data_IF_344919751990
#
_entry.id   IF_344919751990
#
_cell.length_a   1.000
_cell.length_b   1.000
_cell.length_c   1.000
_cell.angle_alpha   90.00
_cell.angle_beta   90.00
_cell.angle_gamma   90.00
#
_symmetry.space_group_name_H-M   'P 1'
#
loop_
_entity.id
_entity.type
_entity.pdbx_description
1 polymer ?
#
# COMPACT_ATOMS: atom_id res chain seq x y z
N UNK A 1 34.85 29.36 15.72
CA UNK A 1 33.98 28.82 16.05
C UNK A 1 32.66 28.18 15.52
N UNK A 2 31.83 29.73 15.13
CA UNK A 2 30.11 28.97 14.30
C UNK A 2 30.66 28.48 13.25
N UNK A 3 31.39 28.72 12.43
CA UNK A 3 31.53 28.24 11.25
C UNK A 3 31.60 26.64 11.20
N UNK A 4 32.24 26.22 12.18
CA UNK A 4 32.20 24.94 12.81
C UNK A 4 30.67 24.13 13.41
N UNK A 5 29.93 24.63 13.81
CA UNK A 5 29.29 24.30 14.42
C UNK A 5 27.88 24.21 12.89
N UNK A 6 27.39 25.08 12.11
CA UNK A 6 26.30 24.93 11.22
C UNK A 6 27.31 24.25 10.47
N UNK A 7 27.98 23.71 10.15
CA UNK A 7 28.74 22.79 8.95
C UNK A 7 28.65 21.34 9.75
N UNK A 8 29.19 21.18 11.39
CA UNK A 8 28.29 19.89 11.96
C UNK A 8 26.63 20.14 11.40
N UNK A 9 25.88 21.06 11.93
CA UNK A 9 24.28 21.20 11.72
C UNK A 9 23.72 20.68 10.66
N UNK A 10 24.20 21.26 9.54
CA UNK A 10 23.91 20.98 8.28
C UNK A 10 24.07 19.63 7.74
N UNK A 11 25.38 18.42 8.28
CA UNK A 11 25.84 17.45 7.81
C UNK A 11 24.58 16.55 8.84
N UNK A 12 24.15 16.88 10.10
CA UNK A 12 22.97 16.09 10.50
C UNK A 12 21.50 16.45 9.77
N UNK A 13 21.17 17.66 9.53
CA UNK A 13 20.32 17.96 9.29
C UNK A 13 19.93 16.81 7.32
N UNK A 14 21.45 16.52 6.56
CA UNK A 14 21.43 16.16 5.28
C UNK A 14 21.23 14.69 5.58
N UNK A 15 21.85 14.45 6.79
CA UNK A 15 21.90 12.74 7.35
C UNK A 15 20.17 12.29 7.63
N UNK A 16 19.67 12.98 8.29
CA UNK A 16 17.96 12.84 8.65
C UNK A 16 17.22 13.25 7.27
N UNK A 17 17.23 14.68 6.48
CA UNK A 17 17.14 14.18 5.42
C UNK A 17 16.97 12.80 4.59
N UNK A 18 17.85 12.74 4.16
CA UNK A 18 18.65 11.30 3.37
C UNK A 18 17.88 10.21 4.20
N UNK A 19 17.79 10.01 5.33
CA UNK A 19 16.96 8.91 5.86
C UNK A 19 15.43 8.83 6.08
N UNK A 20 14.35 9.94 5.86
CA UNK A 20 13.67 10.43 5.62
C UNK A 20 12.99 9.42 4.35
N UNK A 21 13.60 9.95 3.15
CA UNK A 21 13.64 9.51 1.60
C UNK A 21 13.73 7.94 1.72
N UNK A 22 14.81 7.65 2.21
CA UNK A 22 15.09 6.01 2.36
C UNK A 22 13.71 5.48 2.63
N UNK A 23 13.40 5.83 3.96
CA UNK A 23 12.11 5.19 4.60
C UNK A 23 11.12 5.02 3.54
N UNK A 24 10.93 6.60 3.21
CA UNK A 24 9.84 7.02 1.90
C UNK A 24 10.11 5.69 0.83
N UNK A 25 10.86 5.68 0.09
CA UNK A 25 11.27 4.64 -0.63
C UNK A 25 10.99 2.93 -0.19
N UNK A 26 11.35 2.62 0.77
CA UNK A 26 10.73 1.39 1.91
C UNK A 26 9.28 1.58 1.40
N UNK A 27 8.72 2.40 1.88
CA UNK A 27 6.70 2.73 2.04
C UNK A 27 6.34 3.17 0.30
N UNK A 28 7.12 3.38 -0.15
CA UNK A 28 6.77 3.67 -1.63
C UNK A 28 6.21 2.02 -2.23
N UNK A 29 4.81 1.92 -2.35
CA UNK A 29 4.11 0.89 -3.35
C UNK A 29 3.60 1.27 -4.34
N UNK A 30 4.59 2.49 -5.21
CA UNK A 30 3.91 2.35 -6.81
C UNK A 30 5.37 1.89 -7.88
N UNK A 31 5.11 2.04 -8.38
CA UNK A 31 5.62 1.30 -9.94
C UNK A 31 7.61 1.72 -9.66
N UNK A 32 7.62 3.06 -8.97
CA UNK A 32 8.90 3.49 -9.01
C UNK A 32 10.14 2.72 -7.90
N UNK A 33 8.73 2.36 -6.55
CA UNK A 33 9.66 1.49 -5.82
C UNK A 33 10.21 2.50 -4.51
N UNK A 34 11.60 1.78 -4.72
CA UNK A 34 12.80 2.16 -4.11
C UNK A 34 13.91 2.97 -4.73
N UNK A 35 13.59 3.04 -5.82
CA UNK A 35 14.94 3.47 -6.92
C UNK A 35 15.02 4.70 -6.81
N UNK A 36 13.85 5.96 -6.83
CA UNK A 36 13.51 7.18 -6.47
C UNK A 36 14.30 7.58 -5.13
N UNK A 37 14.79 6.45 -4.34
CA UNK A 37 15.84 6.60 -3.08
C UNK A 37 16.68 6.79 -3.24
N UNK A 38 17.62 6.62 -4.30
CA UNK A 38 18.96 6.16 -4.82
C UNK A 38 19.43 7.29 -4.00
N UNK A 39 19.28 8.64 -5.10
CA UNK A 39 19.88 10.04 -4.73
C UNK A 39 20.30 10.37 -2.83
N UNK A 40 19.10 10.16 -2.34
CA UNK A 40 19.36 10.03 -0.77
C UNK A 40 20.25 8.72 -0.56
N UNK A 41 20.11 7.69 -0.27
CA UNK A 41 20.86 6.46 -0.20
C UNK A 41 22.71 7.02 -0.39
N UNK A 42 22.78 7.63 -1.79
CA UNK A 42 24.16 8.53 -1.97
C UNK A 42 24.59 9.63 -1.08
N UNK A 43 23.69 9.75 -0.88
CA UNK A 43 24.05 11.61 0.31
C UNK A 43 23.95 11.12 1.35
N UNK A 44 23.32 10.23 2.41
CA UNK A 44 23.47 9.42 3.16
C UNK A 44 24.99 8.59 3.29
N UNK A 45 25.12 7.91 2.61
CA UNK A 45 26.35 7.43 2.87
C UNK A 45 27.71 8.57 2.91
N UNK A 46 27.79 9.26 1.76
CA UNK A 46 28.75 10.08 1.72
C UNK A 46 28.94 10.80 3.39
N UNK A 47 28.08 11.60 3.93
CA UNK A 47 27.65 12.13 5.19
C UNK A 47 28.12 11.26 5.73
N UNK A 48 26.99 9.98 6.08
CA UNK A 48 27.74 9.36 7.52
C UNK A 48 29.12 8.83 7.75
N UNK A 49 29.44 8.75 6.43
CA UNK A 49 30.86 8.78 6.68
C UNK A 49 31.57 9.27 7.68
N UNK A 50 31.42 10.70 7.52
CA UNK A 50 32.05 11.83 8.65
C UNK A 50 31.31 11.75 9.72
N UNK A 51 30.34 10.82 10.64
CA UNK A 51 30.45 10.87 11.79
C UNK A 51 31.57 9.42 12.33
N UNK A 52 31.72 9.86 14.00
CA UNK A 52 32.09 8.45 14.47
C UNK A 52 32.08 7.47 14.09
N UNK A 53 32.35 6.34 14.81
CA UNK A 53 32.05 5.24 14.52
C UNK A 53 30.73 4.31 15.37
N UNK A 54 30.68 5.06 16.90
CA UNK A 54 29.77 4.39 17.65
C UNK A 54 28.35 4.76 17.08
N UNK A 55 27.88 6.65 16.77
CA UNK A 55 26.55 6.69 16.14
C UNK A 55 26.68 6.64 15.09
N UNK A 56 28.08 6.48 14.01
CA UNK A 56 27.09 5.69 12.90
C UNK A 56 26.69 4.42 12.60
N UNK A 57 27.28 3.71 13.51
CA UNK A 57 26.69 2.16 13.52
C UNK A 57 25.07 1.82 14.07
N UNK A 58 25.37 3.22 15.14
CA UNK A 58 23.84 2.76 15.57
C UNK A 58 22.67 3.27 14.91
N UNK A 59 22.98 4.57 13.87
CA UNK A 59 22.37 5.25 13.04
C UNK A 59 22.20 3.84 11.85
N UNK A 60 22.96 3.47 11.14
CA UNK A 60 22.55 2.04 10.18
C UNK A 60 21.67 1.33 10.54
N UNK A 61 21.95 0.61 11.84
CA UNK A 61 21.30 -0.19 12.86
C UNK A 61 19.86 -0.02 12.87
N UNK A 62 19.28 1.54 13.17
CA UNK A 62 18.13 1.69 13.25
C UNK A 62 17.10 1.87 12.00
N UNK A 63 18.17 2.44 10.88
CA UNK A 63 17.68 2.87 9.37
C UNK A 63 17.72 1.65 9.11
N UNK A 64 18.13 0.24 9.19
CA UNK A 64 18.08 -0.62 8.56
C UNK A 64 17.05 -1.22 9.08
N UNK A 65 16.47 -1.20 10.60
CA UNK A 65 15.54 -2.24 10.94
C UNK A 65 14.08 -1.47 10.72
N UNK A 66 13.82 -0.30 10.50
CA UNK A 66 12.88 0.76 9.78
C UNK A 66 12.54 -0.09 8.75
N UNK A 67 13.73 0.10 7.87
CA UNK A 67 13.80 -0.43 6.65
C UNK A 67 12.75 -1.50 6.81
N UNK A 68 13.80 -2.90 7.34
CA UNK A 68 12.98 -4.56 6.89
C UNK A 68 11.35 -4.48 7.62
N UNK A 69 11.51 -3.73 8.38
CA UNK A 69 9.80 -3.79 9.27
C UNK A 69 9.00 -3.55 8.23
N UNK A 70 9.06 -2.35 7.51
CA UNK A 70 8.18 -1.27 6.38
C UNK A 70 8.02 -2.70 5.10
N UNK A 71 9.55 -3.21 5.12
CA UNK A 71 9.52 -3.39 3.55
C UNK A 71 9.30 -5.16 3.55
N UNK A 72 9.48 -5.55 4.95
CA UNK A 72 9.26 -7.36 4.79
C UNK A 72 7.66 -7.31 4.79
N UNK A 73 7.22 -8.59 3.70
CA UNK A 73 5.93 -8.84 3.38
C UNK A 73 4.73 -8.26 3.15
N UNK A 74 5.36 -6.95 2.78
CA UNK A 74 4.29 -5.75 2.43
C UNK A 74 2.91 -5.89 2.23
N UNK A 75 2.26 -7.15 1.43
CA UNK A 75 0.94 -7.12 1.31
C UNK A 75 0.19 -7.87 2.27
N UNK A 76 1.33 -8.04 3.58
CA UNK A 76 0.81 -8.74 4.85
C UNK A 76 1.12 -7.94 6.00
N UNK A 77 1.36 -6.55 5.68
CA UNK A 77 1.72 -5.76 6.70
C UNK A 77 1.45 -5.22 7.40
N UNK A 78 0.31 -4.90 8.56
CA UNK A 78 -0.63 -3.62 9.47
C UNK A 78 -0.20 -2.69 9.45
N UNK A 79 1.23 -2.33 9.38
CA UNK A 79 1.69 -0.84 9.53
C UNK A 79 0.91 -0.28 7.51
N UNK A 80 0.95 -0.79 6.73
CA UNK A 80 0.65 -0.70 5.43
C UNK A 80 -1.08 -0.47 5.65
N UNK A 81 -1.65 -2.05 6.05
CA UNK A 81 -3.26 -2.19 5.13
C UNK A 81 -3.93 -2.30 6.69
N UNK A 82 -4.15 -1.18 7.44
CA UNK A 82 -4.63 -1.65 8.84
C UNK A 82 -5.60 -2.67 8.92
N UNK A 83 -6.58 -2.93 7.90
CA UNK A 83 -7.79 -3.89 7.85
C UNK A 83 -7.05 -5.54 7.55
N UNK A 84 -6.42 -5.54 7.67
CA UNK A 84 -5.90 -6.78 7.46
C UNK A 84 -6.19 -8.30 8.72
N UNK A 85 -6.83 -9.12 8.66
CA UNK A 85 -7.10 -10.30 9.13
C UNK A 85 -8.34 -9.23 10.15
N UNK A 86 -8.94 -8.61 9.47
CA UNK A 86 -10.54 -8.26 10.17
C UNK A 86 -11.63 -8.57 9.22
N UNK A 87 -12.57 -8.67 9.98
CA UNK A 87 -13.63 -9.78 9.12
C UNK A 87 -14.65 -9.00 9.01
N UNK A 88 -15.15 -8.94 7.49
CA UNK A 88 -15.88 -8.12 6.54
C UNK A 88 -17.17 -8.81 6.34
N UNK A 89 -18.17 -8.25 6.55
CA UNK A 89 -19.73 -9.00 6.08
C UNK A 89 -20.22 -8.38 4.80
N UNK A 90 -20.13 -9.43 3.73
CA UNK A 90 -20.48 -8.44 2.58
C UNK A 90 -21.67 -9.55 2.07
N UNK A 91 -22.31 -8.65 1.77
CA UNK A 91 -23.81 -8.84 1.51
C UNK A 91 -24.19 -10.17 0.07
N UNK A 92 -25.23 -10.95 0.15
CA UNK A 92 -25.97 -11.34 -0.82
C UNK A 92 -26.20 -10.79 -2.02
N UNK A 93 -25.97 -11.28 -3.37
CA UNK A 93 -26.29 -10.74 -4.53
C UNK A 93 -24.57 -10.23 -5.58
N UNK A 94 -23.53 -10.33 -4.79
CA UNK A 94 -22.07 -10.37 -5.29
C UNK A 94 -22.09 -11.86 -6.21
N UNK A 95 -21.29 -10.94 -6.92
CA UNK A 95 -20.99 -12.48 -8.44
C UNK A 95 -19.21 -12.42 -7.78
N UNK A 96 -19.45 -14.54 -8.36
CA UNK A 96 -17.37 -14.41 -8.15
C UNK A 96 -17.38 -15.57 -9.47
N UNK A 97 -16.48 -14.76 -9.97
CA UNK A 97 -15.59 -15.59 -11.52
C UNK A 97 -14.75 -16.76 -10.89
N UNK A 98 -14.29 -17.67 -11.05
CA UNK A 98 -12.95 -18.41 -11.07
C UNK A 98 -12.44 -18.35 -12.61
N UNK A 99 -11.12 -17.75 -12.99
CA UNK A 99 -9.93 -18.16 -13.84
C UNK A 99 -9.60 -19.23 -14.37
N UNK A 100 -9.43 -20.13 -15.23
CA UNK A 100 -9.17 -21.38 -15.19
C UNK A 100 -7.98 -21.70 -14.97
N UNK A 101 -6.78 -20.58 -14.66
CA UNK A 101 -5.10 -20.71 -14.03
C UNK A 101 -5.11 -20.38 -12.96
N UNK A 102 -6.39 -19.55 -11.99
CA UNK A 102 -6.39 -19.08 -10.92
C UNK A 102 -7.40 -20.20 -9.50
N UNK A 103 -6.18 -20.40 -8.69
CA UNK A 103 -7.06 -20.96 -7.23
C UNK A 103 -7.64 -19.10 -6.91
N UNK A 104 -7.54 -17.86 -6.87
CA UNK A 104 -8.22 -16.87 -6.18
C UNK A 104 -9.51 -16.11 -7.27
N UNK A 105 -10.54 -16.35 -7.01
CA UNK A 105 -11.82 -15.86 -7.44
C UNK A 105 -12.08 -14.37 -7.30
N UNK A 106 -12.26 -13.79 -8.27
CA UNK A 106 -12.46 -12.12 -8.34
C UNK A 106 -14.06 -12.27 -8.39
N UNK A 107 -14.42 -11.59 -7.03
CA UNK A 107 -15.70 -10.73 -6.39
C UNK A 107 -15.62 -9.48 -7.48
N UNK A 108 -17.13 -9.65 -7.69
CA UNK A 108 -17.60 -8.59 -8.80
C UNK A 108 -18.60 -8.27 -8.15
N UNK A 109 -18.59 -6.72 -7.94
CA UNK A 109 -19.91 -5.92 -7.26
C UNK A 109 -21.00 -5.92 -8.37
N UNK A 110 -22.32 -6.21 -7.44
CA UNK A 110 -23.88 -6.54 -8.49
C UNK A 110 -23.53 -5.42 -9.49
N UNK A 111 -23.51 -3.83 -9.43
CA UNK A 111 -23.67 -3.27 -10.49
C UNK A 111 -22.83 -3.38 -11.86
N UNK A 112 -21.49 -4.31 -11.29
CA UNK A 112 -20.50 -4.61 -12.63
C UNK A 112 -21.19 -6.00 -13.25
N UNK A 113 -21.88 -6.72 -12.67
CA UNK A 113 -22.64 -7.65 -13.47
C UNK A 113 -22.94 -7.83 -14.76
N UNK A 114 -23.83 -7.70 -14.94
CA UNK A 114 -24.37 -7.52 -16.31
C UNK A 114 -23.48 -7.04 -17.35
N UNK A 115 -22.31 -6.17 -17.63
CA UNK A 115 -21.27 -6.07 -18.10
C UNK A 115 -20.59 -7.51 -18.34
N UNK A 116 -20.27 -7.96 -17.25
CA UNK A 116 -19.54 -9.14 -17.44
C UNK A 116 -20.24 -10.57 -18.09
N UNK A 117 -21.58 -10.63 -17.87
CA UNK A 117 -22.56 -11.60 -18.17
C UNK A 117 -22.65 -11.56 -19.70
N UNK A 118 -22.27 -10.40 -20.99
CA UNK A 118 -21.82 -9.97 -22.27
C UNK A 118 -21.10 -10.32 -22.29
N UNK A 119 -20.05 -10.82 -21.63
CA UNK A 119 -18.02 -11.12 -21.86
C UNK A 119 -18.17 -12.23 -21.31
N UNK A 120 -18.76 -13.01 -20.67
CA UNK A 120 -18.19 -14.13 -20.06
C UNK A 120 -19.64 -15.37 -20.11
N UNK A 121 -19.33 -16.31 -20.25
CA UNK A 121 -20.16 -17.47 -20.47
C UNK A 121 -21.15 -17.43 -18.83
N UNK A 122 -22.34 -17.58 -18.87
CA UNK A 122 -23.11 -17.57 -17.80
C UNK A 122 -22.53 -18.75 -16.71
N UNK A 123 -21.99 -20.14 -17.07
CA UNK A 123 -21.20 -21.18 -16.48
C UNK A 123 -20.72 -20.42 -15.62
N UNK A 124 -19.86 -20.03 -15.76
CA UNK A 124 -18.47 -19.48 -15.06
C UNK A 124 -18.59 -18.55 -13.88
N UNK A 125 -19.82 -17.71 -13.58
CA UNK A 125 -20.02 -16.64 -12.88
C UNK A 125 -20.90 -17.38 -11.70
N UNK A 126 -20.70 -17.49 -10.60
CA UNK A 126 -21.38 -18.01 -9.48
C UNK A 126 -22.32 -16.86 -8.76
N UNK A 127 -23.05 -16.69 -7.93
CA UNK A 127 -24.06 -15.56 -6.86
C UNK A 127 -23.72 -16.44 -5.52
N UNK A 128 -23.34 -15.50 -4.64
CA UNK A 128 -23.32 -14.95 -3.45
C UNK A 128 -25.24 -15.08 -2.93
N UNK A 129 -25.56 -16.45 -2.47
CA UNK A 129 -26.79 -16.48 -1.93
C UNK A 129 -27.31 -16.15 -0.91
N UNK A 130 -25.86 -15.56 0.35
CA UNK A 130 -26.08 -15.40 1.63
C UNK A 130 -25.59 -14.35 1.68
N UNK A 131 -25.78 -13.83 3.14
CA UNK A 131 -24.40 -12.92 3.24
C UNK A 131 -23.47 -13.70 4.35
N UNK A 132 -22.22 -13.27 3.65
CA UNK A 132 -20.97 -14.28 3.70
C UNK A 132 -20.16 -13.46 4.22
N UNK A 133 -19.50 -13.63 5.63
CA UNK A 133 -18.36 -13.13 6.64
C UNK A 133 -16.79 -13.70 5.62
N UNK A 134 -15.81 -12.32 5.12
CA UNK A 134 -14.89 -12.90 4.90
C UNK A 134 -13.79 -12.01 5.58
N UNK A 135 -12.76 -12.75 5.68
CA UNK A 135 -11.53 -11.99 6.62
C UNK A 135 -10.32 -11.75 5.41
N UNK A 136 -9.98 -9.99 5.47
CA UNK A 136 -8.81 -9.95 4.85
C UNK A 136 -7.58 -10.06 4.85
N UNK A 137 -6.92 -11.27 4.13
CA UNK A 137 -5.72 -11.66 4.15
C UNK A 137 -4.29 -11.09 3.63
N UNK A 138 -4.69 -10.47 2.42
CA UNK A 138 -4.17 -9.82 2.06
C UNK A 138 -3.81 -8.57 0.99
N UNK A 139 -2.83 -7.52 0.45
CA UNK A 139 -3.07 -6.63 -0.08
C UNK A 139 -2.40 -7.11 -1.41
N UNK A 140 -3.00 -7.45 -2.53
CA UNK A 140 -1.84 -7.41 -3.85
C UNK A 140 -1.78 -6.20 -4.03
N UNK A 141 -0.62 -5.72 -4.72
CA UNK A 141 -0.01 -4.55 -5.28
C UNK A 141 -0.03 -5.13 -6.89
N UNK A 142 -0.81 -4.06 -7.65
CA UNK A 142 -0.41 -4.30 -9.00
C UNK A 142 -0.02 -2.82 -9.59
N UNK A 143 0.61 -2.99 -11.12
CA UNK A 143 1.12 -1.28 -11.57
C UNK A 143 0.96 -1.56 -12.91
N UNK A 144 -0.90 -0.97 -13.00
CA UNK A 144 -1.47 -0.81 -14.58
C UNK A 144 -0.50 0.75 -15.41
N UNK A 145 0.08 1.11 -16.00
CA UNK A 145 0.06 1.92 -16.54
C UNK A 145 0.75 3.18 -15.56
N UNK A 146 1.95 2.52 -15.07
CA UNK A 146 2.39 3.79 -13.83
C UNK A 146 1.63 3.91 -12.66
N UNK A 147 0.50 3.58 -13.01
CA UNK A 147 -0.57 3.74 -11.74
C UNK A 147 0.12 2.65 -10.49
N UNK A 148 -0.76 2.86 -9.20
CA UNK A 148 -0.88 1.28 -8.06
C UNK A 148 -2.43 1.17 -7.99
N UNK A 149 -2.64 0.22 -8.30
CA UNK A 149 -3.81 -0.62 -7.54
C UNK A 149 -3.52 -1.25 -6.52
N UNK A 150 -4.25 -1.22 -5.99
CA UNK A 150 -4.55 -2.32 -4.50
C UNK A 150 -5.71 -2.83 -4.83
N UNK A 151 -5.40 -4.56 -4.40
CA UNK A 151 -6.56 -5.70 -4.78
C UNK A 151 -6.54 -6.53 -3.77
N UNK A 152 -7.47 -6.04 -2.39
CA UNK A 152 -7.77 -6.89 -1.20
C UNK A 152 -8.12 -8.45 -1.69
N UNK A 153 -7.46 -9.24 -0.56
CA UNK A 153 -7.86 -10.91 -0.68
C UNK A 153 -8.45 -10.79 0.38
N UNK A 154 -9.69 -11.77 0.39
CA UNK A 154 -10.53 -12.12 0.89
C UNK A 154 -10.35 -13.70 1.46
N UNK A 155 -10.65 -14.27 2.18
CA UNK A 155 -11.05 -15.79 2.51
C UNK A 155 -12.12 -15.62 3.50
N UNK A 156 -13.24 -16.83 2.82
CA UNK A 156 -13.74 -17.18 3.41
C UNK A 156 -13.43 -18.33 4.80
N UNK A 157 -15.02 -18.62 5.53
CA UNK A 157 -14.61 -19.68 6.69
C UNK A 157 -14.07 -21.36 5.84
N UNK A 158 -14.69 -22.11 4.68
CA UNK A 158 -14.20 -22.92 3.92
C UNK A 158 -12.93 -22.74 3.50
N UNK A 159 -11.73 -21.91 3.71
CA UNK A 159 -10.55 -21.49 3.53
C UNK A 159 -10.56 -20.91 1.35
N UNK A 160 -11.43 -20.50 0.68
CA UNK A 160 -11.27 -20.27 -0.49
C UNK A 160 -11.38 -18.94 -0.38
N UNK A 161 -10.44 -17.79 -1.59
CA UNK A 161 -9.88 -16.69 -1.50
C UNK A 161 -10.57 -15.98 -2.48
N UNK A 162 -11.03 -14.56 -2.22
CA UNK A 162 -11.38 -14.17 -3.14
C UNK A 162 -10.97 -12.48 -3.32
N UNK A 163 -10.51 -12.17 -4.37
CA UNK A 163 -10.16 -10.37 -4.56
C UNK A 163 -11.05 -9.68 -4.94
N UNK A 164 -10.86 -8.91 -4.79
CA UNK A 164 -11.20 -7.53 -5.06
C UNK A 164 -10.91 -6.73 -5.53
N UNK A 165 -11.48 -5.59 -6.28
CA UNK A 165 -10.65 -4.18 -6.90
C UNK A 165 -10.79 -3.93 -5.77
N UNK A 166 -10.05 -2.46 -5.78
CA UNK A 166 -9.39 -1.44 -4.40
C UNK A 166 -11.05 -0.57 -4.34
N UNK A 167 -11.22 -0.05 -5.85
CA UNK A 167 -12.22 0.67 -6.17
C UNK A 167 -13.62 0.19 -5.64
N UNK A 168 -13.86 -1.25 -6.58
CA UNK A 168 -15.00 -1.34 -6.32
C UNK A 168 -15.28 -1.59 -4.33
N UNK A 169 -14.36 -1.92 -3.90
CA UNK A 169 -14.35 -2.54 -2.31
C UNK A 169 -14.77 -0.99 -1.68
N UNK A 170 -14.03 -0.02 -1.75
CA UNK A 170 -14.57 1.63 -1.58
C UNK A 170 -15.46 1.86 -1.93
N UNK A 171 -16.23 1.83 -2.89
CA UNK A 171 -17.56 1.93 -3.04
C UNK A 171 -18.48 1.18 -2.48
N UNK A 172 -18.58 0.01 -2.74
CA UNK A 172 -19.08 -1.08 -2.15
C UNK A 172 -19.06 -0.95 -0.46
N UNK A 173 -18.15 -0.91 0.21
CA UNK A 173 -18.27 0.26 1.35
C UNK A 173 -19.33 1.47 1.96
N UNK A 174 -18.87 2.22 0.86
CA UNK A 174 -19.51 3.36 1.03
C UNK A 174 -21.40 3.42 0.94
N UNK A 175 -21.62 2.27 -0.42
CA UNK A 175 -23.49 1.90 -0.25
C UNK A 175 -23.93 0.87 0.65
N UNK A 176 -23.05 0.50 1.38
CA UNK A 176 -23.03 -0.10 2.62
C UNK A 176 -23.47 -1.74 1.92
N UNK A 177 -23.06 -2.06 0.88
CA UNK A 177 -23.24 -3.43 0.08
C UNK A 177 -22.03 -4.74 0.92
N UNK A 178 -20.55 -3.69 1.39
CA UNK A 178 -19.62 -4.54 2.70
C UNK A 178 -19.87 -4.15 3.82
N UNK A 179 -19.91 -3.99 4.89
CA UNK A 179 -20.34 -3.86 6.29
C UNK A 179 -18.16 -4.61 6.70
N UNK A 180 -18.02 -3.49 6.55
CA UNK A 180 -16.15 -3.96 7.57
C UNK A 180 -16.30 -3.64 8.86
N UNK A 181 -15.95 -4.38 10.24
CA UNK A 181 -15.41 -4.31 11.54
C UNK A 181 -15.35 -3.05 12.10
N UNK A 182 -16.52 -2.06 12.62
CA UNK A 182 -16.51 -0.93 13.42
C UNK A 182 -15.85 0.01 12.50
N UNK A 183 -16.66 0.87 12.09
CA UNK A 183 -15.87 2.48 11.11
C UNK A 183 -15.97 3.47 12.14
N UNK A 184 -14.91 3.85 12.69
CA UNK A 184 -14.65 5.13 13.68
C UNK A 184 -14.40 6.19 12.35
N UNK A 185 -14.19 6.06 11.08
CA UNK A 185 -13.24 6.53 10.61
C UNK A 185 -13.71 6.51 8.70
N UNK A 186 -13.68 7.35 7.84
CA UNK A 186 -13.51 7.15 6.82
C UNK A 186 -12.52 5.79 6.49
N UNK A 187 -13.00 4.56 5.70
CA UNK A 187 -12.60 3.50 5.22
C UNK A 187 -11.23 3.93 4.06
N UNK A 188 -10.01 3.42 4.42
CA UNK A 188 -8.56 3.47 3.50
C UNK A 188 -8.15 2.28 3.56
N UNK A 189 -7.54 1.46 2.58
CA UNK A 189 -6.68 0.69 2.33
C UNK A 189 -5.27 0.79 2.86
N UNK A 190 -5.02 1.82 2.74
CA UNK A 190 -3.46 1.78 3.16
C UNK A 190 -3.60 3.07 4.54
N UNK A 191 -2.83 3.18 5.39
CA UNK A 191 -2.38 4.03 6.00
C UNK A 191 -1.97 5.14 5.68
N UNK A 192 -2.66 6.10 6.06
CA UNK A 192 -2.20 7.61 5.86
C UNK A 192 -0.69 7.90 6.34
N UNK A 193 0.37 7.49 7.06
CA UNK A 193 1.24 7.61 7.24
C UNK A 193 2.22 6.87 6.30
N UNK A 194 1.80 5.54 5.45
CA UNK A 194 2.67 4.84 4.83
C UNK A 194 2.09 5.69 3.24
N UNK A 195 1.19 6.21 2.48
CA UNK A 195 0.86 6.90 1.99
C UNK A 195 1.84 8.12 1.85
N UNK A 196 1.77 9.17 3.45
CA UNK A 196 2.60 10.09 3.32
C UNK A 196 3.79 10.31 2.73
N UNK A 197 4.74 8.88 3.20
CA UNK A 197 5.76 8.78 3.29
C UNK A 197 6.09 7.69 1.87
N UNK A 198 5.36 7.50 1.31
CA UNK A 198 5.37 7.08 0.20
C UNK A 198 5.37 8.21 -0.83
N UNK A 199 4.98 9.02 -0.86
CA UNK A 199 4.48 9.90 -1.72
C UNK A 199 5.64 11.03 -1.75
N UNK A 200 6.92 10.89 -0.67
CA UNK A 200 7.71 11.70 -0.96
C UNK A 200 9.00 11.43 -2.16
N UNK A 201 8.48 9.76 -2.40
CA UNK A 201 8.95 9.21 -3.97
C UNK A 201 8.35 10.00 -5.08
N UNK A 202 7.50 10.82 -4.93
CA UNK A 202 7.16 11.61 -6.14
C UNK A 202 7.82 13.05 -5.92
N UNK A 203 9.04 13.26 -5.62
CA UNK A 203 9.79 14.73 -4.86
C UNK A 203 10.18 15.41 -6.83
N UNK A 204 10.40 14.64 -7.68
CA UNK A 204 10.95 14.82 -8.84
C UNK A 204 10.15 15.81 -9.78
N UNK A 205 8.68 15.09 -9.66
CA UNK A 205 7.67 15.95 -9.93
C UNK A 205 7.21 17.08 -9.17
N UNK A 206 7.25 17.15 -8.07
CA UNK A 206 6.89 17.92 -6.72
C UNK A 206 6.79 19.36 -7.98
N UNK A 207 7.98 19.76 -8.24
CA UNK A 207 7.48 21.19 -8.60
C UNK A 207 6.21 21.32 -9.55
N UNK A 208 6.39 20.22 -10.36
CA UNK A 208 5.29 20.68 -12.02
C UNK A 208 3.92 20.71 -11.07
N UNK A 209 3.66 19.74 -10.20
CA UNK A 209 2.41 19.37 -9.60
C UNK A 209 1.93 20.68 -8.36
N UNK A 210 3.22 21.84 -7.92
CA UNK A 210 3.17 22.80 -7.37
C UNK A 210 2.68 23.91 -8.29
N UNK A 211 2.85 23.84 -9.97
CA UNK A 211 2.47 24.63 -11.22
C UNK A 211 1.02 24.64 -11.42
N UNK A 212 0.79 22.95 -11.38
CA UNK A 212 -0.97 22.56 -11.75
C UNK A 212 -1.86 23.50 -11.07
N UNK A 213 -1.76 23.65 -9.89
CA UNK A 213 -2.62 24.16 -8.62
C UNK A 213 -3.14 25.84 -8.97
N UNK A 214 -2.32 26.28 -9.87
CA UNK A 214 -3.16 28.08 -10.43
C UNK A 214 -3.75 28.10 -11.49
#
# INVERSE_FOLDING_TARGET
>A
MINGFYKSLNNILLVLISMIFIVGGACNNGFSSCFLAIPFLILYFIKIHRCPSLPKMLINLFLTLICTLVFWNKPTNLLFYPHLNKEFEINKGWTYLKSADSSVYQLIAPSNVEILRKNFEKSKLALLTKNTHMTMLRIEVTHPDFSTVLNPVFIDKEGQEYRIFGDDLRNAILIGSIKPPHLNKPFSLQSSWTVALGNLMYWPISPWLLLERF
#
